data_IF_066594041399
#
_entry.id   IF_066594041399
#
_cell.length_a   1.000
_cell.length_b   1.000
_cell.length_c   1.000
_cell.angle_alpha   90.00
_cell.angle_beta   90.00
_cell.angle_gamma   90.00
#
_symmetry.space_group_name_H-M   'P 1'
#
loop_
_entity.id
_entity.type
_entity.pdbx_description
1 polymer ?
#
# COMPACT_ATOMS: atom_id res chain seq x y z
N UNK A 1 5.98 -3.62 -6.39
CA UNK A 1 4.99 -3.26 -7.04
C UNK A 1 3.99 -3.73 -7.07
N UNK A 2 2.36 -3.57 -7.36
CA UNK A 2 1.19 -4.01 -7.38
C UNK A 2 1.17 -5.60 -8.47
N UNK A 3 1.22 -6.62 -8.55
CA UNK A 3 0.82 -7.52 -9.57
C UNK A 3 -0.25 -7.28 -10.92
N UNK A 4 -1.87 -6.93 -9.67
CA UNK A 4 -2.42 -6.25 -10.87
C UNK A 4 -2.27 -5.49 -11.72
N UNK A 5 -1.34 -4.41 -11.75
CA UNK A 5 -0.85 -3.71 -12.57
C UNK A 5 -0.29 -4.07 -13.75
N UNK A 6 1.10 -4.93 -13.04
CA UNK A 6 1.84 -6.40 -13.85
C UNK A 6 1.00 -7.17 -14.74
N UNK A 7 0.28 -7.40 -13.79
CA UNK A 7 -0.47 -8.56 -15.12
C UNK A 7 -1.17 -7.99 -16.37
N UNK A 8 -1.90 -6.65 -16.15
CA UNK A 8 -2.62 -5.70 -17.29
C UNK A 8 -1.09 -5.64 -18.57
N UNK A 9 -0.33 -5.52 -18.34
CA UNK A 9 0.61 -5.44 -18.99
C UNK A 9 2.33 -6.34 -19.39
N UNK A 10 1.06 -7.56 -19.05
CA UNK A 10 2.02 -8.92 -19.19
C UNK A 10 3.28 -9.23 -18.88
N UNK A 11 3.82 -8.27 -17.67
CA UNK A 11 5.04 -8.24 -16.84
C UNK A 11 4.76 -9.56 -16.02
N UNK A 12 3.72 -10.14 -15.75
CA UNK A 12 3.36 -11.20 -14.44
C UNK A 12 2.18 -11.87 -14.73
N UNK A 13 2.64 -13.23 -14.57
CA UNK A 13 1.36 -14.51 -14.96
C UNK A 13 -0.13 -14.08 -14.67
N UNK A 14 -0.07 -13.77 -13.19
CA UNK A 14 -1.30 -13.34 -12.33
C UNK A 14 -1.69 -11.96 -11.73
N UNK A 15 -2.81 -11.36 -11.69
CA UNK A 15 -3.07 -10.74 -10.82
C UNK A 15 -2.98 -11.33 -9.32
N UNK A 16 -3.10 -11.81 -9.00
CA UNK A 16 -3.55 -13.01 -7.82
C UNK A 16 -2.06 -12.31 -6.72
N UNK A 17 -2.56 -12.06 -5.67
CA UNK A 17 -1.61 -11.78 -4.60
C UNK A 17 -1.24 -13.22 -3.80
N UNK A 18 0.49 -13.40 -3.97
CA UNK A 18 0.90 -14.52 -3.04
C UNK A 18 -0.16 -15.17 -1.79
N UNK A 19 -0.55 -13.94 -1.06
CA UNK A 19 -1.66 -14.72 0.22
C UNK A 19 -2.87 -15.15 -0.93
N UNK A 20 -3.05 -15.47 -1.69
CA UNK A 20 -4.04 -15.94 -2.32
C UNK A 20 -5.38 -15.48 -2.12
N UNK A 21 -5.80 -15.04 -1.54
CA UNK A 21 -6.79 -13.78 -0.86
C UNK A 21 -7.70 -13.17 -2.33
N UNK A 22 -7.10 -12.05 -2.53
CA UNK A 22 -7.60 -11.24 -3.44
C UNK A 22 -6.21 -10.60 -4.99
N UNK A 23 -6.38 -9.96 -5.61
CA UNK A 23 -5.79 -9.65 -6.53
C UNK A 23 -4.98 -8.70 -5.41
N UNK A 24 -3.79 -8.60 -6.04
CA UNK A 24 -2.40 -7.63 -5.50
C UNK A 24 -2.73 -6.41 -6.11
N UNK A 25 -3.76 -5.68 -5.20
CA UNK A 25 -4.22 -3.85 -5.38
C UNK A 25 -2.81 -3.10 -4.83
N UNK A 26 -2.48 -2.07 -4.99
CA UNK A 26 -2.35 -1.19 -3.97
C UNK A 26 -2.93 -1.08 -2.36
N UNK A 27 -4.32 -1.07 -2.59
CA UNK A 27 -4.95 -1.05 -1.13
C UNK A 27 -4.97 -2.56 -0.58
N UNK A 28 -4.88 -3.68 -1.38
CA UNK A 28 -4.74 -4.94 -0.73
C UNK A 28 -3.31 -5.01 -0.12
N UNK A 29 -2.55 -4.33 -0.80
CA UNK A 29 -0.66 -4.55 -0.23
C UNK A 29 -0.66 -3.60 1.11
N UNK A 30 -1.10 -2.53 0.69
CA UNK A 30 -0.82 -2.07 1.84
C UNK A 30 -1.94 -1.79 3.18
N UNK A 31 -2.90 -2.34 3.29
CA UNK A 31 -4.17 -2.74 3.97
C UNK A 31 -4.67 -3.61 4.44
N UNK A 32 -4.79 -5.04 3.45
CA UNK A 32 -5.56 -6.19 3.59
C UNK A 32 -4.71 -7.63 3.58
N UNK A 33 -3.37 -7.56 2.96
CA UNK A 33 -2.75 -8.42 2.54
C UNK A 33 -2.59 -9.17 4.06
N UNK A 34 -2.64 -10.43 5.00
CA UNK A 34 -2.24 -11.22 5.95
C UNK A 34 -0.78 -11.37 5.36
N UNK A 35 -0.15 -11.75 4.40
CA UNK A 35 0.89 -12.05 4.48
C UNK A 35 2.03 -10.93 5.27
N UNK A 36 1.87 -9.92 5.24
CA UNK A 36 2.73 -8.36 5.39
C UNK A 36 1.90 -8.14 6.70
N UNK A 37 0.97 -8.88 7.89
CA UNK A 37 0.63 -8.10 8.97
C UNK A 37 1.55 -7.96 10.22
N UNK A 38 2.28 -8.51 9.77
CA UNK A 38 3.39 -8.02 11.27
C UNK A 38 4.13 -6.56 10.55
N UNK A 39 4.45 -6.78 9.02
CA UNK A 39 4.94 -4.96 8.53
C UNK A 39 3.84 -4.16 8.91
N UNK A 40 2.64 -4.38 8.58
CA UNK A 40 1.58 -3.73 8.74
C UNK A 40 1.34 -3.15 10.06
N UNK A 41 1.82 -3.90 11.24
CA UNK A 41 1.57 -3.03 12.40
C UNK A 41 2.20 -1.92 12.86
N UNK A 42 3.24 -1.99 12.44
CA UNK A 42 3.51 0.09 12.51
C UNK A 42 2.66 0.87 11.74
N UNK A 43 2.01 0.82 10.75
CA UNK A 43 1.42 1.52 10.17
C UNK A 43 0.24 1.60 10.72
N UNK A 44 -0.34 1.20 11.35
CA UNK A 44 -1.67 0.70 12.48
C UNK A 44 -1.32 1.41 13.46
N UNK A 45 -0.02 1.66 14.40
CA UNK A 45 -0.40 2.33 15.40
C UNK A 45 -0.57 3.56 14.95
N UNK A 46 -0.07 4.44 13.88
CA UNK A 46 -0.04 5.93 13.37
C UNK A 46 -1.36 6.39 13.41
N UNK A 47 -2.59 5.52 12.83
CA UNK A 47 -3.53 5.75 12.52
C UNK A 47 -4.56 4.77 12.79
N UNK A 48 -5.72 5.04 13.92
CA UNK A 48 -7.10 4.31 14.14
C UNK A 48 -8.23 4.75 13.35
N UNK A 49 -8.15 5.99 12.72
CA UNK A 49 -9.19 6.59 11.76
C UNK A 49 -9.30 6.65 10.83
N UNK A 50 -8.01 6.32 9.80
CA UNK A 50 -7.88 6.65 8.27
C UNK A 50 -7.48 5.52 7.98
N UNK A 51 -8.04 4.07 8.04
CA UNK A 51 -7.98 2.79 7.87
C UNK A 51 -8.52 2.80 6.29
N UNK A 52 -7.91 2.59 5.09
CA UNK A 52 -7.79 2.78 4.10
C UNK A 52 -7.75 3.85 3.10
N UNK A 53 -7.46 5.25 4.00
CA UNK A 53 -7.05 6.16 2.73
C UNK A 53 -6.05 6.34 2.03
N UNK A 54 -6.22 5.68 0.74
CA UNK A 54 -4.51 5.72 0.28
C UNK A 54 -3.61 6.81 0.25
N UNK A 55 -4.50 8.04 -0.01
CA UNK A 55 -4.17 9.40 -0.33
C UNK A 55 -3.05 9.53 0.88
N UNK A 56 -4.02 9.40 2.16
CA UNK A 56 -3.27 9.63 3.36
C UNK A 56 -1.86 9.02 3.51
N UNK A 57 -1.59 7.73 3.34
CA UNK A 57 -0.77 6.78 3.35
C UNK A 57 0.92 7.24 2.20
N UNK A 58 0.13 7.84 0.98
CA UNK A 58 0.89 7.65 -0.25
C UNK A 58 1.44 9.35 -0.77
N UNK A 59 0.18 9.85 -0.14
CA UNK A 59 0.92 11.15 0.11
C UNK A 59 0.32 11.67 -1.66
N UNK A 60 -0.71 10.86 -2.61
CA UNK A 60 -1.14 11.21 -3.79
C UNK A 60 -2.45 11.98 -3.30
N UNK A 61 -2.80 13.04 -3.44
CA UNK A 61 -4.07 13.51 -3.74
C UNK A 61 -5.00 13.00 -4.52
N UNK A 62 -6.34 12.71 -3.77
CA UNK A 62 -7.59 11.79 -4.66
C UNK A 62 -8.42 12.93 -5.07
N UNK A 63 -9.52 12.54 -5.75
CA UNK A 63 -10.20 13.76 -6.63
C UNK A 63 -10.88 13.77 -4.78
N UNK A 64 -11.04 13.00 -3.90
CA UNK A 64 -11.86 13.03 -2.97
C UNK A 64 -11.66 13.95 -1.76
N UNK A 65 -10.54 14.18 -2.14
CA UNK A 65 -9.79 15.09 -0.82
C UNK A 65 -9.89 16.40 -1.50
N UNK A 66 -9.76 17.38 -0.30
CA UNK A 66 -10.39 19.06 -0.19
C UNK A 66 -9.33 19.82 -1.07
N UNK A 67 -9.16 21.18 -0.84
CA UNK A 67 -8.11 21.89 -1.76
C UNK A 67 -7.06 22.09 -1.34
N UNK A 68 -7.56 21.50 0.59
CA UNK A 68 -6.54 22.20 1.13
C UNK A 68 -5.38 21.41 2.11
N UNK A 69 -5.73 19.85 1.10
CA UNK A 69 -5.20 18.84 1.41
C UNK A 69 -3.51 18.84 1.53
N UNK A 70 -3.06 18.24 2.25
CA UNK A 70 -1.66 17.88 2.12
C UNK A 70 -1.05 16.72 2.45
N UNK A 71 -0.39 15.93 2.39
CA UNK A 71 0.37 15.12 2.74
C UNK A 71 0.79 14.61 4.31
N UNK A 72 0.39 13.61 4.80
CA UNK A 72 0.80 13.30 6.46
C UNK A 72 2.47 12.75 6.62
N UNK A 73 3.43 13.34 6.37
CA UNK A 73 4.34 12.51 6.19
C UNK A 73 4.85 11.73 7.23
N UNK A 74 4.76 11.88 8.00
CA UNK A 74 4.93 10.66 8.85
C UNK A 74 4.10 9.30 8.07
N UNK A 75 3.13 8.96 8.22
CA UNK A 75 2.48 7.99 7.17
C UNK A 75 3.08 7.72 6.12
N UNK A 76 3.15 8.23 5.16
CA UNK A 76 3.87 8.43 3.96
C UNK A 76 5.07 7.96 4.61
N UNK A 77 6.11 8.13 5.17
CA UNK A 77 7.38 8.02 5.60
C UNK A 77 7.62 6.03 6.11
N UNK A 78 6.18 5.93 7.01
CA UNK A 78 5.57 4.65 7.53
C UNK A 78 5.83 3.66 6.34
N UNK A 79 4.78 4.12 5.48
CA UNK A 79 4.48 3.09 3.91
C UNK A 79 5.49 2.94 3.52
N UNK A 80 5.96 3.90 3.35
CA UNK A 80 7.76 3.69 2.52
C UNK A 80 8.80 2.66 3.02
N UNK A 81 8.89 2.76 4.58
CA UNK A 81 9.56 1.76 5.68
C UNK A 81 8.79 0.55 5.30
N UNK A 82 7.73 0.16 5.41
CA UNK A 82 6.81 -0.64 4.89
C UNK A 82 7.09 -1.70 3.94
N UNK A 83 6.89 -0.61 2.65
CA UNK A 83 6.94 -1.61 1.09
C UNK A 83 8.83 -1.55 1.02
N UNK A 84 9.47 -1.24 1.93
CA UNK A 84 10.95 -1.44 1.80
C UNK A 84 10.94 -3.13 2.46
N UNK A 85 10.45 -3.01 3.97
CA UNK A 85 10.59 -3.98 4.55
C UNK A 85 10.18 -5.29 4.33
N UNK A 86 9.40 -5.48 3.31
CA UNK A 86 8.60 -6.07 1.99
C UNK A 86 9.46 -6.68 1.19
N UNK A 87 10.15 -5.95 0.56
CA UNK A 87 10.83 -6.02 -0.51
C UNK A 87 10.06 -5.76 -1.81
N UNK A 88 9.05 -4.94 -1.98
CA UNK A 88 8.45 -4.46 -2.69
C UNK A 88 8.48 -2.98 -3.38
N UNK A 89 9.71 -2.52 -2.55
CA UNK A 89 10.17 -1.51 -3.11
C UNK A 89 11.34 -1.15 -3.16
N UNK A 90 12.58 -1.27 -3.97
CA UNK A 90 13.92 -0.99 -4.40
C UNK A 90 14.31 -2.66 -3.75
N UNK A 91 13.79 -3.52 -4.16
CA UNK A 91 14.51 -5.05 -4.23
C UNK A 91 16.35 -5.37 -4.97
N UNK A 92 16.58 -5.72 -3.96
CA UNK A 92 18.20 -6.08 -3.80
C UNK A 92 18.28 -6.68 -5.08
#
# INVERSE_FOLDING_TARGET
RPNSHLAKIGAEQSAICPCGLAEETVEHFVFRCPQWKQHRAKLYQQTDTLRGNLSFFLGGKSIRDTRLWTPAMEAVHATIAYARATQRLDPK
#
